data_IF_091072303798
#
_entry.id   IF_091072303798
#
_cell.length_a   1.000
_cell.length_b   1.000
_cell.length_c   1.000
_cell.angle_alpha   90.00
_cell.angle_beta   90.00
_cell.angle_gamma   90.00
#
_symmetry.space_group_name_H-M   'P 1'
#
loop_
_entity.id
_entity.type
_entity.pdbx_description
1 polymer ?
#
# COMPACT_ATOMS: atom_id res chain seq x y z
N UNK A 1 -1.75 -0.47 -9.26
CA UNK A 1 -1.13 -2.11 -9.41
C UNK A 1 -2.06 -2.39 -9.00
N UNK A 2 -1.86 -3.70 -9.33
CA UNK A 2 -2.76 -4.99 -8.79
C UNK A 2 -2.14 -5.15 -6.65
N UNK A 3 -1.03 -5.08 -6.83
CA UNK A 3 -0.03 -5.04 -5.70
C UNK A 3 -0.16 -4.23 -4.52
N UNK A 4 -0.73 -3.12 -4.98
CA UNK A 4 -1.24 -2.13 -3.96
C UNK A 4 -2.95 -2.34 -3.51
N UNK A 5 -3.40 -3.10 -4.20
CA UNK A 5 -5.31 -3.16 -3.79
C UNK A 5 -5.37 -3.59 -2.54
N UNK A 6 -5.79 -3.45 -1.78
CA UNK A 6 -6.70 -4.38 -0.75
C UNK A 6 -7.67 -5.02 -0.70
N UNK A 7 -8.18 -6.18 -1.17
CA UNK A 7 -9.57 -6.53 -0.85
C UNK A 7 -10.33 -7.27 0.26
N UNK A 8 -11.15 -7.31 0.45
CA UNK A 8 -11.91 -8.36 1.80
C UNK A 8 -12.04 -9.72 0.87
N UNK A 9 -11.41 -10.77 1.77
CA UNK A 9 -11.22 -12.08 1.18
C UNK A 9 -12.96 -13.19 1.66
N UNK A 10 -13.28 -13.81 0.99
CA UNK A 10 -14.45 -14.61 1.61
C UNK A 10 -14.74 -15.04 3.00
N UNK A 11 -13.73 -15.30 3.48
CA UNK A 11 -12.96 -15.68 5.50
C UNK A 11 -13.08 -14.21 5.71
N UNK A 12 -13.05 -13.32 5.17
CA UNK A 12 -13.11 -11.81 5.67
C UNK A 12 -11.56 -11.38 6.18
N UNK A 13 -10.70 -11.57 5.66
CA UNK A 13 -9.57 -10.83 5.80
C UNK A 13 -9.60 -10.03 4.56
N UNK A 14 -8.36 -9.08 4.85
CA UNK A 14 -8.01 -7.95 4.16
C UNK A 14 -6.41 -8.47 3.54
N UNK A 15 -6.73 -8.87 2.03
CA UNK A 15 -6.09 -9.23 1.62
C UNK A 15 -5.29 -8.46 0.33
N UNK A 16 -3.68 -8.13 -0.02
CA UNK A 16 -3.60 -7.54 -1.17
C UNK A 16 -3.28 -8.39 -1.99
N UNK A 17 -3.85 -7.94 -3.27
CA UNK A 17 -4.06 -8.84 -4.52
C UNK A 17 -3.00 -9.21 -4.93
N UNK A 18 -3.24 -10.12 -5.55
CA UNK A 18 -2.26 -11.27 -6.21
C UNK A 18 -0.46 -11.28 -5.31
N UNK A 19 -0.66 -11.13 -4.27
CA UNK A 19 -0.16 -11.28 -3.06
C UNK A 19 -0.38 -12.79 -1.97
N UNK A 20 0.35 -13.05 -1.00
CA UNK A 20 0.18 -14.01 0.00
C UNK A 20 -0.10 -13.05 1.37
N UNK A 21 0.07 -12.17 1.08
CA UNK A 21 0.13 -10.71 2.22
C UNK A 21 -1.32 -10.66 2.48
N UNK A 22 -1.59 -10.46 3.92
CA UNK A 22 -3.05 -9.73 4.39
C UNK A 22 -2.07 -8.65 5.42
N UNK A 23 -3.07 -7.23 5.27
CA UNK A 23 -3.32 -6.69 6.41
C UNK A 23 -3.94 -7.11 7.77
N UNK A 24 -2.86 -7.70 8.79
CA UNK A 24 -3.67 -8.33 9.82
C UNK A 24 -3.36 -6.98 11.42
N UNK A 25 -3.90 -7.89 12.27
CA UNK A 25 -3.63 -7.25 13.52
C UNK A 25 -2.48 -8.37 14.15
N UNK A 26 -1.18 -7.51 14.33
CA UNK A 26 -0.56 -8.74 14.88
C UNK A 26 -0.04 -7.67 16.44
N UNK A 27 -0.42 -8.70 17.51
CA UNK A 27 0.20 -8.46 19.18
C UNK A 27 1.45 -8.62 18.97
N UNK A 28 1.94 -7.29 19.77
CA UNK A 28 3.09 -7.17 20.40
C UNK A 28 3.53 -6.87 21.55
N UNK A 29 4.13 -6.79 22.61
CA UNK A 29 4.90 -6.20 23.69
C UNK A 29 4.27 -5.02 24.01
N UNK A 30 3.63 -4.11 23.22
CA UNK A 30 3.80 -3.07 23.64
C UNK A 30 1.80 -2.05 23.00
N UNK A 31 1.11 -3.71 22.78
CA UNK A 31 -0.01 -3.82 21.87
C UNK A 31 -0.70 -4.01 20.51
N UNK A 32 -1.77 -4.15 20.17
CA UNK A 32 -1.77 -4.40 18.89
C UNK A 32 -1.53 -3.61 17.86
N UNK A 33 -1.12 -3.98 17.05
CA UNK A 33 -0.90 -3.32 15.32
C UNK A 33 -0.90 -4.21 14.82
N UNK A 34 -1.32 -3.03 13.20
CA UNK A 34 -2.09 -3.23 12.23
C UNK A 34 -0.82 -3.26 11.46
N UNK A 35 -0.61 -4.72 10.45
CA UNK A 35 0.78 -4.55 10.11
C UNK A 35 0.68 -6.14 8.61
N UNK A 36 1.44 -6.01 7.83
CA UNK A 36 1.29 -7.10 6.58
C UNK A 36 1.93 -8.26 7.26
N UNK A 37 1.41 -9.66 6.97
CA UNK A 37 1.80 -10.58 7.62
C UNK A 37 1.23 -11.65 6.18
N UNK A 38 1.71 -12.69 6.79
CA UNK A 38 1.51 -14.42 5.60
C UNK A 38 0.02 -14.56 5.71
N UNK A 39 -1.13 -14.54 4.92
CA UNK A 39 -2.54 -14.65 5.38
C UNK A 39 -2.76 -16.26 5.58
N UNK A 40 -1.75 -17.20 5.24
CA UNK A 40 -1.65 -18.69 5.66
C UNK A 40 -1.17 -18.79 7.15
N UNK A 41 -0.48 -17.69 7.83
CA UNK A 41 -0.10 -17.43 9.22
C UNK A 41 -0.52 -16.96 10.33
N UNK A 42 -1.89 -16.65 10.06
CA UNK A 42 -3.08 -15.76 10.95
C UNK A 42 -4.34 -16.83 10.48
N UNK A 43 -4.84 -16.54 12.02
CA UNK A 43 -6.24 -17.69 11.86
C UNK A 43 -7.16 -16.21 12.34
N UNK A 44 -6.66 -14.80 12.28
CA UNK A 44 -7.83 -13.50 12.76
C UNK A 44 -8.56 -13.36 11.25
N UNK A 45 -9.57 -12.92 11.60
CA UNK A 45 -10.58 -12.43 10.47
C UNK A 45 -11.45 -11.38 11.22
N UNK A 46 -11.68 -10.62 10.18
CA UNK A 46 -12.21 -8.80 10.32
C UNK A 46 -13.88 -9.59 10.44
N UNK A 47 -14.47 -8.39 11.96
CA UNK A 47 -15.68 -8.33 11.61
C UNK A 47 -16.03 -7.03 10.57
N UNK A 48 -16.64 -7.20 9.95
CA UNK A 48 -17.44 -5.92 8.55
C UNK A 48 -18.90 -6.32 9.34
N UNK A 49 -19.51 -4.55 9.77
CA UNK A 49 -20.60 -4.31 10.13
C UNK A 49 -21.37 -3.24 9.07
N UNK A 50 -22.87 -3.71 9.13
CA UNK A 50 -23.23 -2.72 8.52
C UNK A 50 -23.31 -0.96 8.57
N UNK A 51 -22.48 -0.56 9.88
CA UNK A 51 -21.93 0.46 10.10
C UNK A 51 -20.50 1.07 9.21
N UNK A 52 -20.23 0.27 8.71
CA UNK A 52 -18.98 0.08 7.68
C UNK A 52 -17.83 0.32 8.67
N UNK A 53 -18.10 -0.71 9.84
CA UNK A 53 -16.84 -0.34 10.50
C UNK A 53 -16.02 -2.01 10.38
N UNK A 54 -14.62 -1.61 10.36
CA UNK A 54 -14.02 -3.45 10.00
C UNK A 54 -13.20 -3.18 11.45
N UNK A 55 -13.86 -4.35 12.55
CA UNK A 55 -13.54 -4.59 13.61
C UNK A 55 -12.66 -6.41 13.62
N UNK A 56 -11.81 -5.40 14.57
CA UNK A 56 -10.93 -6.71 15.79
C UNK A 56 -11.00 -6.76 17.18
N UNK A 57 -11.87 -7.92 17.93
CA UNK A 57 -11.46 -8.12 19.31
C UNK A 57 -12.49 -6.82 19.88
N UNK A 58 -13.44 -5.64 19.14
CA UNK A 58 -14.33 -5.10 19.35
C UNK A 58 -13.34 -3.50 19.26
N UNK A 59 -12.22 -3.31 18.64
CA UNK A 59 -11.91 -2.52 18.09
C UNK A 59 -12.03 -2.31 16.68
N UNK A 60 -11.51 -1.47 16.42
CA UNK A 60 -11.86 -0.23 15.06
C UNK A 60 -10.61 -0.15 14.00
N UNK A 61 -10.90 -0.63 12.94
CA UNK A 61 -9.52 -0.09 11.77
C UNK A 61 -9.70 1.52 11.76
N UNK A 62 -8.56 2.10 12.18
CA UNK A 62 -8.83 3.46 12.13
C UNK A 62 -7.69 4.19 11.22
N UNK A 63 -7.63 5.07 10.96
CA UNK A 63 -6.55 6.10 9.99
C UNK A 63 -6.09 6.64 11.37
N UNK A 64 -4.27 6.88 11.48
CA UNK A 64 -3.81 7.45 12.47
C UNK A 64 -4.44 8.62 12.87
N UNK A 65 -4.76 8.90 13.88
CA UNK A 65 -5.14 10.08 14.65
C UNK A 65 -6.28 10.94 13.75
N UNK A 66 -6.73 10.26 13.08
CA UNK A 66 -7.87 10.51 11.28
C UNK A 66 -6.84 11.50 10.47
N UNK A 67 -5.77 11.29 10.03
CA UNK A 67 -5.15 12.06 9.53
C UNK A 67 -5.63 12.35 7.64
N UNK A 68 -5.91 13.27 7.24
CA UNK A 68 -6.19 13.79 5.69
C UNK A 68 -5.19 12.43 4.91
N UNK A 69 -3.99 12.85 5.23
CA UNK A 69 -2.78 12.74 4.15
C UNK A 69 -2.16 11.00 3.61
N UNK A 70 -1.82 11.11 2.47
CA UNK A 70 -1.33 10.25 1.78
C UNK A 70 0.02 9.30 3.01
N UNK A 71 -0.17 8.68 3.08
CA UNK A 71 0.65 7.81 3.94
C UNK A 71 0.28 7.66 5.63
N UNK A 72 -0.88 8.44 5.88
CA UNK A 72 -1.88 8.03 7.07
C UNK A 72 -1.38 6.20 7.10
N UNK A 73 -1.35 5.92 8.53
CA UNK A 73 -1.08 4.97 8.80
C UNK A 73 -2.39 4.24 9.43
N UNK A 74 -2.39 2.76 9.23
CA UNK A 74 -3.40 2.08 10.07
C UNK A 74 -2.73 2.18 11.09
N UNK A 75 -4.14 2.03 12.11
CA UNK A 75 -4.52 1.58 13.53
C UNK A 75 -5.33 0.95 13.88
N UNK A 76 -5.25 0.12 14.85
CA UNK A 76 -6.45 -0.16 15.84
C UNK A 76 -6.56 0.38 16.78
N UNK A 77 -7.56 1.10 16.92
CA UNK A 77 -8.04 1.83 18.01
C UNK A 77 -9.72 1.66 18.77
N UNK A 78 -9.77 2.13 19.77
CA UNK A 78 -11.14 1.88 20.42
C UNK A 78 -12.43 2.95 19.59
N UNK A 79 -13.19 1.92 19.38
CA UNK A 79 -14.24 2.64 17.86
C UNK A 79 -15.36 3.80 18.48
N UNK A 80 -15.20 5.05 17.80
CA UNK A 80 -15.30 5.96 18.39
C UNK A 80 -16.78 6.79 17.64
N UNK A 81 -17.37 5.83 16.42
CA UNK A 81 -18.48 6.30 15.86
C UNK A 81 -17.97 7.54 14.31
N UNK A 82 -16.61 7.69 14.59
CA UNK A 82 -15.99 8.43 13.68
C UNK A 82 -15.77 7.80 12.24
N UNK A 83 -16.15 8.60 11.12
CA UNK A 83 -15.86 8.84 9.57
C UNK A 83 -14.43 7.94 9.36
N UNK A 84 -13.44 8.53 9.64
CA UNK A 84 -11.71 8.09 10.34
C UNK A 84 -11.62 6.59 10.18
N UNK A 85 -13.07 6.05 11.11
CA UNK A 85 -12.99 4.40 11.22
C UNK A 85 -14.09 3.72 9.82
N UNK A 86 -14.45 4.16 9.42
CA UNK A 86 -15.61 3.62 8.52
C UNK A 86 -15.02 3.52 7.04
N UNK A 87 -14.87 2.13 6.30
CA UNK A 87 -14.95 1.81 5.21
C UNK A 87 -15.64 1.55 4.15
N UNK A 88 -15.58 2.06 2.99
CA UNK A 88 -15.98 1.32 1.93
C UNK A 88 -14.93 0.39 1.18
N UNK A 89 -15.88 -0.60 1.27
CA UNK A 89 -15.22 -1.59 0.99
C UNK A 89 -15.89 -2.53 -1.02
N UNK A 90 -15.41 -2.24 -1.77
CA UNK A 90 -16.19 -2.11 -2.98
C UNK A 90 -15.86 -3.93 -3.36
N UNK A 91 -16.86 -4.32 -3.73
CA UNK A 91 -16.50 -5.73 -4.11
C UNK A 91 -16.11 -6.04 -5.38
N UNK A 92 -16.43 -4.70 -6.38
CA UNK A 92 -16.22 -4.53 -7.86
C UNK A 92 -14.86 -4.02 -8.13
N UNK A 93 -14.61 -2.90 -7.39
CA UNK A 93 -13.20 -2.71 -7.79
C UNK A 93 -12.12 -3.31 -7.17
N UNK A 94 -12.74 -3.97 -5.96
CA UNK A 94 -11.96 -4.82 -5.14
C UNK A 94 -11.04 -3.68 -3.97
N UNK A 95 -11.35 -2.40 -3.64
CA UNK A 95 -10.73 -1.36 -3.59
C UNK A 95 -11.36 -1.01 -1.80
N UNK A 96 -10.63 -1.25 -0.98
CA UNK A 96 -10.79 -0.46 0.66
C UNK A 96 -11.02 1.01 0.85
N UNK A 97 -11.85 1.70 0.64
CA UNK A 97 -11.31 3.15 0.99
C UNK A 97 -12.15 3.73 2.45
N UNK A 98 -11.32 4.88 2.74
CA UNK A 98 -11.76 5.44 3.96
C UNK A 98 -12.97 6.37 3.91
N UNK A 99 -14.20 6.51 4.54
CA UNK A 99 -15.11 6.86 4.09
C UNK A 99 -14.85 8.97 4.12
N UNK A 100 -14.12 9.50 5.46
CA UNK A 100 -14.20 10.77 5.60
C UNK A 100 -12.65 11.35 4.23
N UNK A 101 -11.87 10.77 3.47
CA UNK A 101 -11.32 10.82 2.80
C UNK A 101 -10.93 10.41 1.29
N UNK A 102 -11.48 9.41 1.07
CA UNK A 102 -11.74 8.95 -0.13
C UNK A 102 -10.36 7.93 -0.42
N UNK A 103 -9.87 8.04 0.49
CA UNK A 103 -8.40 7.59 0.12
C UNK A 103 -8.21 5.91 0.22
N UNK A 104 -7.73 5.30 -0.98
CA UNK A 104 -7.25 3.83 -0.56
C UNK A 104 -6.67 3.27 0.93
N UNK A 105 -6.74 2.21 1.32
CA UNK A 105 -5.85 1.15 1.99
C UNK A 105 -4.73 0.66 1.07
N UNK A 106 -3.64 0.95 1.64
CA UNK A 106 -2.84 0.33 0.45
C UNK A 106 -1.83 -0.61 1.31
N UNK A 107 -1.11 -2.00 0.36
CA UNK A 107 0.25 -2.14 1.26
C UNK A 107 1.10 -1.76 1.28
N UNK A 108 1.43 -0.37 1.10
CA UNK A 108 2.75 0.94 1.03
C UNK A 108 3.92 0.35 0.35
N UNK A 109 3.81 -0.70 -0.68
CA UNK A 109 4.50 -1.07 -1.37
C UNK A 109 4.73 -0.19 -2.59
N UNK A 110 5.67 0.04 -2.99
CA UNK A 110 5.94 1.32 -3.86
C UNK A 110 6.01 1.13 -5.03
N UNK A 111 5.73 1.67 -5.90
CA UNK A 111 4.89 1.74 -7.40
C UNK A 111 6.09 1.25 -8.33
N UNK A 112 7.38 1.93 -7.75
CA UNK A 112 8.94 1.19 -8.52
C UNK A 112 9.91 2.00 -7.80
N UNK A 113 10.57 1.06 -7.93
CA UNK A 113 11.95 1.51 -6.43
C UNK A 113 13.27 2.00 -7.64
N UNK A 114 13.60 3.00 -6.89
CA UNK A 114 14.83 3.52 -7.67
C UNK A 114 15.91 3.96 -7.02
N UNK A 115 17.11 4.16 -7.50
CA UNK A 115 18.33 4.58 -6.82
C UNK A 115 19.03 5.24 -7.91
N UNK A 116 20.24 6.50 -7.59
CA UNK A 116 20.84 7.07 -8.12
C UNK A 116 22.13 7.62 -7.56
N UNK A 117 23.03 7.19 -8.78
CA UNK A 117 24.46 7.25 -8.25
C UNK A 117 25.49 7.59 -9.37
N UNK A 118 26.56 8.03 -8.91
CA UNK A 118 27.63 8.51 -10.45
C UNK A 118 28.57 7.61 -10.19
N UNK A 119 29.51 7.06 -11.31
CA UNK A 119 30.38 5.98 -11.35
C UNK A 119 31.88 6.66 -11.21
N UNK A 120 32.42 6.07 -11.17
CA UNK A 120 33.99 6.55 -11.00
C UNK A 120 34.58 7.14 -12.36
N UNK A 121 33.70 6.99 -13.21
CA UNK A 121 34.32 7.92 -14.24
C UNK A 121 33.31 9.49 -14.60
N UNK A 122 32.22 9.37 -13.62
CA UNK A 122 31.57 10.63 -13.32
C UNK A 122 30.10 10.36 -14.13
N UNK A 123 29.69 9.27 -14.86
CA UNK A 123 28.31 8.85 -15.30
C UNK A 123 27.72 9.24 -14.35
N UNK A 124 26.39 9.47 -14.95
CA UNK A 124 25.46 9.37 -13.76
C UNK A 124 24.52 8.08 -13.94
N UNK A 125 24.11 7.22 -12.82
CA UNK A 125 23.15 6.31 -13.30
C UNK A 125 21.61 6.01 -12.64
N UNK A 126 20.52 5.70 -13.59
CA UNK A 126 19.75 5.82 -12.37
C UNK A 126 18.88 4.35 -12.62
N UNK A 127 18.78 3.64 -12.02
CA UNK A 127 18.48 2.09 -11.80
C UNK A 127 16.93 1.75 -11.12
N UNK A 128 16.19 1.51 -11.75
CA UNK A 128 14.47 1.92 -11.34
C UNK A 128 13.94 0.10 -11.52
N UNK A 129 13.63 -0.74 -10.43
CA UNK A 129 13.09 -1.28 -10.50
C UNK A 129 11.51 -1.53 -10.43
N UNK A 130 10.96 -2.17 -11.30
CA UNK A 130 9.44 -2.45 -11.45
C UNK A 130 8.85 -3.61 -10.69
N UNK A 131 8.82 -4.15 -9.26
CA UNK A 131 8.10 -5.20 -9.17
C UNK A 131 6.29 -4.81 -9.08
N UNK A 132 5.91 -4.29 -9.87
CA UNK A 132 3.99 -4.45 -9.95
C UNK A 132 3.79 -4.55 -11.43
N UNK A 133 2.74 -5.45 -11.27
CA UNK A 133 1.74 -5.82 -12.13
C UNK A 133 1.38 -5.52 -13.86
N UNK A 134 1.91 -4.03 -13.93
CA UNK A 134 1.30 -2.99 -14.52
C UNK A 134 3.19 -2.18 -14.87
N UNK A 135 3.12 -1.75 -16.27
CA UNK A 135 3.85 -1.05 -16.58
C UNK A 135 4.10 -0.25 -15.74
N UNK A 136 5.41 0.52 -15.29
CA UNK A 136 6.13 1.97 -14.29
C UNK A 136 5.98 2.81 -15.39
N UNK A 137 5.10 4.10 -15.30
CA UNK A 137 5.56 5.51 -16.30
C UNK A 137 6.14 6.22 -15.36
N UNK A 138 6.98 7.11 -15.72
CA UNK A 138 7.57 8.15 -15.01
C UNK A 138 8.32 9.16 -16.10
N UNK A 139 8.38 10.09 -15.60
CA UNK A 139 9.24 10.80 -15.99
C UNK A 139 10.98 11.22 -15.47
N UNK A 140 11.88 11.18 -16.18
CA UNK A 140 13.04 11.74 -15.29
C UNK A 140 14.00 13.06 -15.32
N UNK A 141 13.79 14.02 -14.57
CA UNK A 141 13.71 15.29 -14.86
C UNK A 141 15.39 15.10 -14.51
N UNK A 142 16.20 15.71 -16.00
CA UNK A 142 17.98 15.68 -15.68
C UNK A 142 17.87 17.51 -16.53
N UNK A 143 19.57 17.67 -16.53
CA UNK A 143 20.14 18.62 -16.91
C UNK A 143 19.67 18.60 -18.46
N UNK A 144 19.73 17.82 -19.14
CA UNK A 144 19.75 18.24 -20.66
C UNK A 144 17.77 18.11 -21.06
N UNK A 145 17.13 17.92 -19.83
CA UNK A 145 15.50 17.85 -19.92
C UNK A 145 14.82 16.76 -19.76
N UNK A 146 13.74 16.96 -19.93
CA UNK A 146 12.44 15.69 -19.18
C UNK A 146 12.16 14.53 -20.33
N UNK A 147 13.21 13.12 -19.40
CA UNK A 147 13.02 11.76 -20.57
C UNK A 147 11.53 11.06 -20.18
N UNK A 148 10.22 11.08 -20.88
CA UNK A 148 9.41 9.76 -20.77
C UNK A 148 10.10 8.17 -20.30
N UNK A 149 9.77 7.86 -19.52
CA UNK A 149 10.50 6.27 -19.11
C UNK A 149 8.96 5.71 -18.81
N UNK A 150 9.81 4.71 -19.33
CA UNK A 150 8.60 3.44 -18.90
C UNK A 150 9.65 2.06 -18.43
N UNK A 151 9.40 1.44 -17.54
CA UNK A 151 9.96 0.06 -16.79
C UNK A 151 8.89 -1.07 -16.84
N UNK A 152 9.05 -1.78 -17.56
CA UNK A 152 7.95 -2.46 -18.09
C UNK A 152 7.51 -3.49 -16.38
N UNK A 153 6.56 -4.17 -16.91
CA UNK A 153 5.92 -4.84 -15.50
C UNK A 153 6.92 -5.98 -14.96
N UNK A 154 7.22 -5.82 -13.76
CA UNK A 154 8.13 -7.24 -13.37
C UNK A 154 9.70 -6.94 -14.41
N UNK A 155 10.04 -5.57 -14.62
CA UNK A 155 11.60 -5.21 -15.07
C UNK A 155 12.18 -4.47 -14.64
N UNK A 156 13.37 -4.68 -14.73
CA UNK A 156 14.14 -3.35 -14.15
C UNK A 156 15.05 -2.56 -15.54
N UNK A 157 15.21 -1.50 -15.69
CA UNK A 157 16.08 -0.90 -16.37
C UNK A 157 16.83 -0.03 -15.74
N UNK A 158 17.76 0.20 -16.77
CA UNK A 158 18.89 1.31 -15.95
C UNK A 158 19.16 2.50 -17.30
N UNK A 159 19.19 3.46 -16.99
CA UNK A 159 19.44 4.86 -17.56
C UNK A 159 20.58 5.64 -17.03
N UNK A 160 21.18 6.16 -18.46
CA UNK A 160 22.66 6.64 -18.05
C UNK A 160 22.65 7.69 -18.58
N UNK A 161 23.35 8.60 -18.12
CA UNK A 161 24.01 9.73 -18.94
C UNK A 161 25.72 10.40 -18.93
N UNK A 162 26.19 10.09 -19.69
CA UNK A 162 27.89 10.19 -19.53
C UNK A 162 27.70 11.83 -19.63
N UNK A 163 28.83 12.33 -18.53
CA UNK A 163 29.47 13.60 -18.34
C UNK A 163 29.77 14.54 -19.51
#
# INVERSE_FOLDING_TARGET
>A
SSRQVVYRTQDNKLQVKDTDYCIDVVHEAFGDKVELTKCIYTANVYEFTATNEIKFKGKCLSVAHGSPANGAALTLDACVSQDYQRWTVDATSQQVRNQATDLCVTAGYAFAQAVAFKTPSGRSVVVVQNENSEDAGFVLETAQGDVKSVVPKGGIRTFYWDP
#
